data_IF_547348192850
#
_entry.id   IF_547348192850
#
_cell.length_a   1.000
_cell.length_b   1.000
_cell.length_c   1.000
_cell.angle_alpha   90.00
_cell.angle_beta   90.00
_cell.angle_gamma   90.00
#
_symmetry.space_group_name_H-M   'P 1'
#
loop_
_entity.id
_entity.type
_entity.pdbx_description
1 polymer ?
#
# COMPACT_ATOMS: atom_id res chain seq x y z
N UNK A 1 27.37 5.10 8.83
CA UNK A 1 27.39 4.42 7.33
C UNK A 1 26.48 3.84 7.46
N UNK A 2 24.68 4.27 7.46
CA UNK A 2 24.14 3.27 7.58
C UNK A 2 22.38 3.89 6.82
N UNK A 3 22.99 5.02 6.75
CA UNK A 3 21.99 6.27 6.22
C UNK A 3 20.96 5.48 4.90
N UNK A 4 21.58 4.64 4.36
CA UNK A 4 20.96 4.53 2.77
C UNK A 4 20.34 3.30 3.01
N UNK A 5 20.06 2.36 3.68
CA UNK A 5 19.36 1.51 3.46
C UNK A 5 18.14 2.02 4.40
N UNK A 6 17.97 2.63 5.19
CA UNK A 6 16.81 3.38 5.83
C UNK A 6 15.55 3.78 4.59
N UNK A 7 16.54 4.80 3.67
CA UNK A 7 16.09 5.37 2.86
C UNK A 7 15.54 4.28 1.97
N UNK A 8 15.91 2.94 1.37
CA UNK A 8 15.78 1.97 0.92
C UNK A 8 14.40 1.41 1.31
N UNK A 9 14.58 0.94 2.40
CA UNK A 9 13.31 0.07 3.23
C UNK A 9 12.61 1.11 2.94
N UNK A 10 11.85 2.57 3.05
CA UNK A 10 10.89 3.07 2.91
C UNK A 10 10.38 3.17 2.04
N UNK A 11 10.85 3.57 0.80
CA UNK A 11 10.52 2.81 -0.57
C UNK A 11 10.60 1.84 -0.92
N UNK A 12 10.67 0.74 -0.60
CA UNK A 12 9.79 -0.48 -0.51
C UNK A 12 8.94 -0.17 -0.01
N UNK A 13 8.93 -0.10 1.01
CA UNK A 13 7.56 0.12 1.58
C UNK A 13 6.29 1.13 1.03
N UNK A 14 6.58 2.18 0.49
CA UNK A 14 5.75 2.90 -0.14
C UNK A 14 5.27 2.28 -1.24
N UNK A 15 6.42 1.79 -2.27
CA UNK A 15 6.25 0.07 -3.49
C UNK A 15 5.35 -0.53 -3.28
N UNK A 16 5.10 -1.24 -1.73
CA UNK A 16 4.82 -2.18 -1.84
C UNK A 16 3.03 -1.49 -1.10
N UNK A 17 2.52 -0.55 -0.38
CA UNK A 17 1.35 0.20 -0.79
C UNK A 17 1.04 0.81 -1.49
N UNK A 18 1.81 0.74 -2.56
CA UNK A 18 1.28 1.37 -3.94
C UNK A 18 0.97 -0.23 -4.84
N UNK A 19 1.49 -0.87 -4.55
CA UNK A 19 0.96 -2.65 -5.28
C UNK A 19 -0.88 -2.26 -4.21
N UNK A 20 -0.68 -2.72 -3.53
CA UNK A 20 -1.79 -2.64 -2.52
C UNK A 20 -2.61 -2.28 -3.09
N UNK A 21 -2.87 -0.63 -3.12
CA UNK A 21 -3.86 0.37 -3.45
C UNK A 21 -4.18 0.22 -4.47
N UNK A 22 -3.17 -0.52 -5.70
CA UNK A 22 -3.59 -0.74 -7.24
C UNK A 22 -4.73 -2.29 -6.79
N UNK A 23 -4.43 -3.01 -6.66
CA UNK A 23 -5.25 -4.57 -6.81
C UNK A 23 -6.02 -4.25 -5.91
N UNK A 24 -5.98 -3.47 -4.37
CA UNK A 24 -7.67 -3.51 -4.19
C UNK A 24 -8.43 -2.60 -4.91
N UNK A 25 -8.02 -1.61 -5.41
CA UNK A 25 -9.37 -0.69 -6.86
C UNK A 25 -9.15 -1.67 -8.22
N UNK A 26 -8.46 -2.57 -8.26
CA UNK A 26 -8.93 -3.39 -9.36
C UNK A 26 -9.79 -4.23 -8.93
N UNK A 27 -9.99 -4.70 -8.04
CA UNK A 27 -10.84 -5.64 -6.94
C UNK A 27 -12.27 -5.45 -6.84
N UNK A 28 -12.07 -3.97 -6.22
CA UNK A 28 -13.64 -3.02 -5.85
C UNK A 28 -14.06 -2.60 -6.91
N UNK A 29 -13.30 -2.33 -8.38
CA UNK A 29 -13.93 -1.72 -9.37
C UNK A 29 -14.55 -3.04 -9.88
N UNK A 30 -13.83 -4.56 -9.91
CA UNK A 30 -13.93 -5.20 -10.74
C UNK A 30 -15.49 -6.08 -9.90
N UNK A 31 -15.49 -6.10 -9.26
CA UNK A 31 -17.08 -6.22 -8.45
C UNK A 31 -18.06 -5.00 -8.13
N UNK A 32 -17.93 -3.82 -8.81
CA UNK A 32 -18.49 -2.85 -8.94
C UNK A 32 -18.88 -2.50 -7.76
N UNK A 33 -18.95 -2.94 -6.50
CA UNK A 33 -19.40 -2.10 -4.91
C UNK A 33 -17.54 -2.79 -4.43
N UNK A 34 -18.04 -1.66 -2.79
CA UNK A 34 -16.94 -1.55 -1.93
C UNK A 34 -16.86 -0.29 -1.12
N UNK A 35 -16.02 -0.36 -0.01
CA UNK A 35 -15.67 0.84 0.90
C UNK A 35 -14.32 1.53 0.80
N UNK A 36 -14.40 1.40 -0.65
CA UNK A 36 -13.09 2.40 -1.32
C UNK A 36 -12.28 3.48 -0.31
N UNK A 37 -12.86 4.32 0.27
CA UNK A 37 -12.50 5.51 0.99
C UNK A 37 -11.61 4.20 2.49
N UNK A 38 -11.95 3.83 2.93
CA UNK A 38 -11.48 2.67 4.39
C UNK A 38 -10.38 2.12 4.27
N UNK A 39 -10.56 1.13 3.07
CA UNK A 39 -9.72 0.44 1.92
C UNK A 39 -8.19 1.02 2.03
N UNK A 40 -8.62 2.68 1.51
CA UNK A 40 -7.25 3.81 1.24
C UNK A 40 -7.00 4.26 2.26
N UNK A 41 -7.36 4.36 3.42
CA UNK A 41 -6.71 5.01 4.40
C UNK A 41 -5.75 4.06 5.25
N UNK A 42 -5.32 2.51 5.15
CA UNK A 42 -5.36 1.51 5.85
C UNK A 42 -4.14 1.32 4.92
N UNK A 43 -3.90 1.67 3.97
CA UNK A 43 -2.66 0.88 2.69
C UNK A 43 -0.98 0.84 3.98
N UNK A 44 -0.81 2.38 4.04
CA UNK A 44 0.33 2.49 4.80
C UNK A 44 0.58 1.49 5.90
N UNK A 45 -0.07 1.45 6.75
CA UNK A 45 -0.69 0.59 7.65
C UNK A 45 0.36 -0.66 7.29
N UNK A 46 -0.72 -1.68 6.45
CA UNK A 46 -0.46 -2.81 5.98
C UNK A 46 0.63 -3.09 5.69
N UNK A 47 1.57 -1.96 4.65
CA UNK A 47 2.33 -2.13 4.40
C UNK A 47 3.87 -2.11 5.19
N UNK A 48 3.24 -1.69 6.47
CA UNK A 48 4.38 -1.58 7.47
C UNK A 48 4.09 -2.64 8.12
N UNK A 49 3.48 -3.53 8.66
CA UNK A 49 3.08 -4.78 9.16
C UNK A 49 3.25 -6.25 8.40
N UNK A 50 3.68 -5.73 7.16
CA UNK A 50 3.39 -6.95 5.90
C UNK A 50 4.29 -6.99 4.59
#
# INVERSE_FOLDING_TARGET
MNDTTSETEIEELRTLARAIRLETLKALTGLGFGHYGGCMSVVETLAVLY
#
